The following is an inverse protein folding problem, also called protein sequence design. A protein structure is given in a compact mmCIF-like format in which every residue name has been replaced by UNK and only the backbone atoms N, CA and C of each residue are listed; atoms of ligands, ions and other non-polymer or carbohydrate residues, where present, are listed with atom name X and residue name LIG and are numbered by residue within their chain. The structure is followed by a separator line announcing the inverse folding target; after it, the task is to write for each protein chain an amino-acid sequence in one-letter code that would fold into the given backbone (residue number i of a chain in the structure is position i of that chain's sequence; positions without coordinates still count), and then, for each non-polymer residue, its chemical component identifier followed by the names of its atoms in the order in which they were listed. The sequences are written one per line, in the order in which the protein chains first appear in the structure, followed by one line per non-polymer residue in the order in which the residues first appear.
data_IF_983286981306
#
_entry.id   IF_983286981306
#
_cell.length_a   1.000
_cell.length_b   1.000
_cell.length_c   1.000
_cell.angle_alpha   90.00
_cell.angle_beta   90.00
_cell.angle_gamma   90.00
#
_symmetry.space_group_name_H-M   'P 1'
#
loop_
_entity.id
_entity.type
_entity.pdbx_description
1 polymer ?
#
# COMPACT_ATOMS: atom_id res chain seq x y z
N UNK A 1 2.17 -21.80 -18.27
CA UNK A 1 0.89 -21.60 -17.31
C UNK A 1 1.78 -20.63 -15.83
N UNK A 2 1.61 -18.83 -16.04
CA UNK A 2 2.45 -17.83 -15.21
C UNK A 2 1.73 -18.36 -13.70
N UNK A 3 2.26 -18.67 -12.77
CA UNK A 3 1.42 -18.47 -10.91
C UNK A 3 0.63 -17.42 -11.25
N UNK A 4 -0.62 -17.09 -11.10
CA UNK A 4 -1.14 -15.89 -10.82
C UNK A 4 -1.24 -16.31 -9.13
N UNK A 5 -0.04 -15.42 -8.61
CA UNK A 5 0.20 -14.88 -7.50
C UNK A 5 -1.51 -14.87 -6.96
N UNK A 6 -2.17 -15.23 -5.78
CA UNK A 6 -3.53 -14.86 -5.59
C UNK A 6 -3.36 -13.44 -4.93
N UNK A 7 -3.64 -12.55 -6.10
CA UNK A 7 -3.93 -11.43 -6.01
C UNK A 7 -5.34 -11.17 -4.83
N UNK A 8 -5.15 -10.24 -4.14
CA UNK A 8 -6.26 -10.05 -2.98
C UNK A 8 -6.84 -9.09 -3.32
N UNK A 9 -8.26 -8.90 -3.48
CA UNK A 9 -9.34 -7.75 -3.81
C UNK A 9 -8.59 -6.17 -2.97
N UNK A 10 -8.41 -5.99 -1.79
CA UNK A 10 -8.11 -4.82 -1.06
C UNK A 10 -6.44 -4.56 -1.74
N UNK A 11 -5.93 -5.62 -2.00
CA UNK A 11 -4.17 -5.25 -2.37
C UNK A 11 -4.18 -4.78 -3.90
N UNK A 12 -4.90 -5.44 -4.29
CA UNK A 12 -4.74 -5.04 -6.10
C UNK A 12 -5.48 -3.46 -6.10
N UNK A 13 -6.59 -2.94 -5.49
CA UNK A 13 -6.16 -1.72 -4.76
C UNK A 13 -5.39 -0.42 -4.67
N UNK A 14 -4.91 -1.65 -3.57
CA UNK A 14 -3.59 -0.56 -2.73
C UNK A 14 -2.61 -0.01 -4.17
N UNK A 15 -2.23 -1.45 -5.06
CA UNK A 15 -1.46 -1.08 -6.43
C UNK A 15 -2.04 -0.13 -7.56
N UNK A 16 -2.80 0.39 -7.35
CA UNK A 16 -3.61 1.35 -8.24
C UNK A 16 -2.99 2.79 -7.75
N UNK A 17 -3.43 2.49 -6.32
CA UNK A 17 -3.28 3.70 -5.67
C UNK A 17 -2.22 4.02 -5.58
N UNK A 18 -0.98 3.37 -4.91
CA UNK A 18 0.23 4.31 -4.99
C UNK A 18 0.66 4.64 -5.67
N UNK A 19 0.02 5.02 -7.32
CA UNK A 19 0.48 5.64 -8.26
C UNK A 19 -0.73 6.86 -8.18
N UNK A 20 -1.63 6.91 -7.48
CA UNK A 20 -2.13 8.08 -7.42
C UNK A 20 -1.70 9.41 -6.91
N UNK A 21 -0.77 10.46 -7.21
CA UNK A 21 -0.04 11.46 -7.28
C UNK A 21 -0.84 12.82 -6.83
N UNK A 22 -1.56 12.47 -7.94
CA UNK A 22 -2.93 14.07 -8.02
C UNK A 22 -4.15 13.97 -7.98
N UNK A 23 -4.81 14.83 -7.42
CA UNK A 23 -6.76 14.80 -7.44
C UNK A 23 -7.00 14.73 -8.73
N UNK A 24 -6.44 15.18 -9.50
CA UNK A 24 -6.68 14.75 -11.39
C UNK A 24 -6.62 13.62 -11.59
N UNK A 25 -6.04 12.32 -11.11
CA UNK A 25 -5.86 11.00 -11.68
C UNK A 25 -6.71 10.16 -10.96
N UNK A 26 -7.82 10.52 -9.97
CA UNK A 26 -8.72 9.66 -9.02
C UNK A 26 -9.96 8.96 -10.09
N UNK A 27 -10.18 9.76 -11.46
CA UNK A 27 -10.91 8.85 -12.33
C UNK A 27 -10.67 8.30 -13.32
N UNK A 28 -8.99 8.30 -12.96
CA UNK A 28 -8.26 7.50 -14.28
C UNK A 28 -7.73 6.10 -13.27
N UNK A 29 -7.32 6.51 -12.30
CA UNK A 29 -7.45 5.26 -10.94
C UNK A 29 -8.14 4.66 -10.53
N UNK A 30 -9.59 4.97 -10.77
CA UNK A 30 -10.62 3.92 -10.16
C UNK A 30 -10.84 3.49 -11.38
N UNK A 31 -11.04 3.92 -12.22
CA UNK A 31 -11.19 2.94 -14.06
C UNK A 31 -10.36 2.01 -13.97
N UNK A 32 -9.18 2.15 -13.70
CA UNK A 32 -7.79 0.53 -13.68
C UNK A 32 -8.38 0.30 -12.55
N UNK A 33 -8.70 0.17 -11.49
CA UNK A 33 -9.72 -0.35 -10.30
C UNK A 33 -10.46 -1.18 -10.98
N UNK A 34 -11.00 -0.76 -11.30
CA UNK A 34 -12.61 -1.17 -11.53
C UNK A 34 -12.56 -2.82 -12.83
N UNK A 35 -11.49 -2.19 -14.19
CA UNK A 35 -10.91 -3.17 -15.15
C UNK A 35 -10.27 -4.37 -14.39
N UNK A 36 -9.31 -3.79 -13.37
CA UNK A 36 -8.49 -5.12 -12.67
C UNK A 36 -9.18 -5.84 -11.85
N UNK A 37 -10.09 -5.34 -10.65
CA UNK A 37 -11.08 -6.62 -10.66
C UNK A 37 -11.79 -7.16 -11.30
N UNK A 38 -12.81 -6.61 -12.08
CA UNK A 38 -13.42 -7.63 -13.14
C UNK A 38 -12.65 -8.52 -14.02
N UNK A 39 -11.61 -8.08 -14.18
CA UNK A 39 -10.50 -9.16 -14.99
C UNK A 39 -9.66 -10.22 -13.77
N UNK A 40 -9.43 -10.16 -12.45
CA UNK A 40 -9.41 -11.33 -11.80
C UNK A 40 -10.37 -11.61 -11.13
N UNK A 41 -11.92 -10.65 -11.43
CA UNK A 41 -13.03 -11.70 -10.84
C UNK A 41 -12.89 -11.64 -8.99
N UNK A 42 -12.60 -10.35 -8.67
CA UNK A 42 -12.13 -10.30 -7.66
C UNK A 42 -13.41 -9.56 -6.38
N UNK A 43 -14.70 -9.44 -7.20
CA UNK A 43 -15.86 -8.66 -6.55
C UNK A 43 -16.45 -7.70 -6.83
N UNK A 44 -16.95 -6.72 -7.00
CA UNK A 44 -17.44 -5.47 -7.48
C UNK A 44 -16.61 -4.52 -7.07
N UNK A 45 -16.49 -3.23 -7.38
CA UNK A 45 -16.34 -2.31 -6.90
C UNK A 45 -16.69 -1.26 -5.97
N UNK A 46 -16.53 -0.99 -4.56
CA UNK A 46 -16.62 -0.37 -3.13
C UNK A 46 -16.15 1.13 -2.99
N UNK A 47 -16.50 2.28 -2.96
CA UNK A 47 -16.19 3.10 -3.43
C UNK A 47 -15.44 3.16 -1.89
N UNK A 48 -16.45 3.04 -1.03
CA UNK A 48 -15.78 3.14 0.90
C UNK A 48 -14.92 2.12 0.64
N UNK A 49 -14.53 0.97 0.15
CA UNK A 49 -13.16 0.37 -0.13
C UNK A 49 -12.13 1.33 -0.12
N UNK A 50 -12.27 1.49 -1.49
CA UNK A 50 -11.48 2.43 -2.01
C UNK A 50 -10.46 3.48 -1.33
N UNK A 51 -11.56 3.88 -0.77
CA UNK A 51 -11.37 5.46 -0.03
C UNK A 51 -10.56 5.15 1.05
N UNK A 52 -11.19 3.64 1.74
CA UNK A 52 -10.09 3.45 3.09
C UNK A 52 -8.93 3.03 3.02
N UNK A 53 -8.73 2.45 1.83
CA UNK A 53 -7.22 1.72 1.37
C UNK A 53 -6.50 3.01 1.01
N UNK A 54 -7.10 4.15 0.23
CA UNK A 54 -6.36 5.49 -0.22
C UNK A 54 -6.22 6.30 1.27
N UNK A 55 -6.84 6.12 2.45
CA UNK A 55 -7.02 6.94 3.34
C UNK A 55 -5.00 5.95 3.94
N UNK A 56 -4.57 4.66 3.89
CA UNK A 56 -3.79 3.49 4.45
C UNK A 56 -2.44 4.22 3.85
N UNK A 57 -2.60 4.24 2.02
CA UNK A 57 -1.90 4.66 1.48
C UNK A 57 -1.20 6.31 1.76
N UNK A 58 -1.75 7.28 1.88
CA UNK A 58 -1.53 8.44 2.22
C UNK A 58 -0.59 8.71 3.28
N UNK A 59 -1.19 7.77 4.57
CA UNK A 59 -1.00 7.99 5.70
C UNK A 59 0.60 6.85 5.27
N UNK A 60 1.18 5.87 4.73
CA UNK A 60 2.11 5.65 4.45
C UNK A 60 2.93 6.72 4.07
N UNK A 61 2.67 7.20 2.97
CA UNK A 61 3.10 8.08 2.13
C UNK A 61 3.84 9.40 2.76
N UNK A 62 2.91 9.65 3.82
CA UNK A 62 3.66 10.52 4.58
C UNK A 62 4.19 10.12 5.74
N UNK A 63 4.28 9.55 6.39
CA UNK A 63 5.05 8.85 7.11
C UNK A 63 6.64 7.72 6.83
N UNK A 64 6.87 7.74 5.52
CA UNK A 64 7.67 7.42 5.00
C UNK A 64 8.51 8.21 4.92
N UNK A 65 8.19 9.32 4.23
CA UNK A 65 9.17 10.42 3.38
C UNK A 65 9.51 11.50 4.56
N UNK A 66 9.36 10.72 6.00
CA UNK A 66 9.36 11.33 7.05
C UNK A 66 11.24 11.33 7.29
N UNK A 67 11.38 9.94 7.00
CA UNK A 67 13.12 9.12 6.61
C UNK A 67 13.42 8.68 8.18
N UNK A 68 14.63 9.62 8.41
CA UNK A 68 15.33 9.32 9.52
C UNK A 68 14.47 10.03 10.81
N UNK A 69 13.71 11.11 10.29
CA UNK A 69 12.52 11.13 11.67
C UNK A 69 11.45 10.51 11.89
N UNK A 70 10.66 9.17 10.90
CA UNK A 70 10.11 8.55 11.08
C UNK A 70 10.72 7.54 12.43
N UNK A 71 9.68 7.08 13.42
CA UNK A 71 9.78 6.40 14.57
C UNK A 71 9.78 4.75 13.95
N UNK A 72 9.69 4.62 12.96
CA UNK A 72 9.69 3.17 12.09
C UNK A 72 10.93 2.88 11.51
N UNK A 73 12.04 3.85 11.34
CA UNK A 73 13.19 4.20 10.63
C UNK A 73 14.29 3.57 11.44
N UNK A 74 14.81 2.06 10.90
CA UNK A 74 15.73 2.16 11.44
C UNK A 74 16.63 2.38 10.77
N UNK A 75 17.86 2.94 11.48
CA UNK A 75 19.26 3.78 11.07
C UNK A 75 20.10 2.41 10.34
N UNK A 76 20.50 1.78 9.29
CA UNK A 76 20.99 1.36 8.74
C UNK A 76 22.45 1.67 8.54
N UNK A 77 23.58 1.51 8.47
CA UNK A 77 24.90 1.93 8.25
C UNK A 77 24.70 2.00 6.40
N UNK A 78 23.95 1.62 5.65
CA UNK A 78 24.24 1.55 4.31
C UNK A 78 24.01 2.76 3.25
N UNK A 79 24.96 3.17 2.57
CA UNK A 79 24.36 4.18 1.69
C UNK A 79 23.48 4.02 0.97
N UNK A 80 22.94 3.35 0.37
CA UNK A 80 21.99 2.93 -0.16
C UNK A 80 20.31 2.66 0.28
N UNK A 81 19.25 3.41 0.15
CA UNK A 81 18.00 2.47 0.50
C UNK A 81 17.67 0.94 0.32
N UNK A 82 16.84 0.81 1.43
CA UNK A 82 16.97 -0.85 1.35
C UNK A 82 15.46 -0.74 2.42
N UNK A 83 14.61 -1.47 2.00
CA UNK A 83 13.62 -2.58 2.46
C UNK A 83 13.96 -2.47 3.90
N UNK A 84 14.79 -2.90 4.52
CA UNK A 84 14.93 -3.37 6.29
C UNK A 84 15.58 -1.38 7.00
N UNK A 85 15.23 -0.48 6.26
CA UNK A 85 15.21 0.70 6.52
C UNK A 85 14.22 1.06 7.63
N UNK A 86 13.04 0.01 7.12
CA UNK A 86 11.60 0.81 7.91
C UNK A 86 11.40 -0.78 8.49
N UNK A 87 10.98 -0.24 9.96
CA UNK A 87 9.92 -1.13 10.88
C UNK A 87 8.87 -1.90 10.37
N UNK A 88 8.92 -2.71 9.14
CA UNK A 88 7.49 -3.29 8.68
C UNK A 88 6.74 -4.21 9.76
N UNK A 89 7.46 -4.56 10.50
CA UNK A 89 6.67 -5.09 11.42
C UNK A 89 6.00 -4.25 12.45
N UNK A 90 6.50 -3.36 12.78
CA UNK A 90 6.21 -2.47 14.09
C UNK A 90 4.92 -1.43 13.47
N UNK A 91 5.50 -1.39 12.12
CA UNK A 91 4.51 -0.58 11.22
C UNK A 91 3.09 -1.61 11.02
N UNK A 92 3.16 -2.57 10.82
CA UNK A 92 1.65 -3.58 11.02
C UNK A 92 0.82 -3.47 12.27
N UNK A 93 1.65 -3.91 13.07
CA UNK A 93 1.20 -3.75 14.73
C UNK A 93 0.77 -2.26 14.88
N UNK A 94 1.10 -1.55 14.46
CA UNK A 94 0.47 -0.13 14.94
C UNK A 94 -0.42 0.75 13.69
N UNK A 95 -0.22 -0.20 12.84
CA UNK A 95 -1.34 0.40 11.99
C UNK A 95 -2.72 -0.74 11.85
N UNK A 96 -2.43 -1.84 12.56
CA UNK A 96 -3.92 -2.89 12.39
C UNK A 96 -5.06 -2.32 13.33
N UNK A 97 -4.86 -1.39 14.43
CA UNK A 97 -6.11 -0.71 14.94
C UNK A 97 -7.10 0.30 14.11
N UNK A 98 -6.12 0.53 13.00
CA UNK A 98 -6.64 1.78 12.22
C UNK A 98 -7.51 1.02 11.15
N UNK A 99 -6.94 0.53 10.82
CA UNK A 99 -7.55 -0.72 9.89
C UNK A 99 -8.10 -2.15 9.99
N UNK A 100 -8.93 -2.45 10.76
CA UNK A 100 -9.95 -3.80 11.12
C UNK A 100 -10.26 -4.29 9.87
N UNK A 101 -11.39 -3.36 8.80
CA UNK A 101 -10.97 -3.66 7.65
C UNK A 101 -10.37 -4.89 6.70
N UNK A 102 -8.74 -4.76 7.12
CA UNK A 102 -7.83 -5.23 5.99
C UNK A 102 -7.32 -6.67 6.57
N UNK A 103 -7.09 -7.67 6.22
CA UNK A 103 -6.68 -8.77 6.37
C UNK A 103 -5.11 -8.29 7.09
N UNK A 104 -4.42 -9.08 8.11
CA UNK A 104 -3.20 -8.24 8.99
C UNK A 104 -1.82 -9.15 7.36
N UNK A 105 -2.75 -10.10 7.20
CA UNK A 105 -1.39 -10.70 5.49
C UNK A 105 -1.82 -9.36 4.79
N UNK A 106 -2.59 -8.69 3.70
CA UNK A 106 -3.17 -7.68 3.41
C UNK A 106 -2.33 -6.54 3.75
N UNK A 107 -2.14 -6.28 4.92
CA UNK A 107 -1.81 -4.63 5.47
C UNK A 107 0.17 -4.93 5.02
N UNK A 108 0.09 -6.30 5.98
CA UNK A 108 1.86 -6.27 5.84
C UNK A 108 1.92 -6.34 4.49
N UNK A 109 1.40 -6.78 3.69
CA UNK A 109 1.72 -6.60 1.83
C UNK A 109 1.68 -5.55 1.52
N UNK A 110 0.68 -4.07 1.91
CA UNK A 110 0.80 -3.23 1.18
C UNK A 110 1.54 -2.27 2.11
N UNK A 111 2.09 -2.25 3.55
CA UNK A 111 2.98 -1.99 4.23
C UNK A 111 4.69 -1.90 3.49
N UNK A 112 4.89 -2.88 3.32
CA UNK A 112 6.03 -3.51 2.47
C UNK A 112 5.82 -3.14 0.96
N UNK A 113 5.36 -3.17 0.17
CA UNK A 113 4.92 -2.37 -1.58
C UNK A 113 4.95 -0.73 -1.26
N UNK A 114 4.55 -0.28 -0.16
CA UNK A 114 4.70 1.06 -0.01
C UNK A 114 5.69 1.54 0.28
N UNK A 115 6.80 0.99 1.40
CA UNK A 115 7.87 1.27 1.34
C UNK A 115 8.60 0.83 0.27
N UNK A 116 8.79 -0.09 -0.78
CA UNK A 116 9.28 -0.58 -2.13
C UNK A 116 9.08 0.81 -2.61
N UNK A 117 7.65 0.80 -3.17
CA UNK A 117 7.60 1.70 -4.06
C UNK A 117 7.88 3.86 -3.72
N UNK A 118 7.47 3.46 -2.68
CA UNK A 118 7.72 5.70 -2.02
C UNK A 118 9.15 5.60 -1.34
N UNK A 119 9.99 4.72 -1.02
CA UNK A 119 11.59 4.59 -0.50
C UNK A 119 12.51 4.15 -1.41
N UNK A 120 12.50 2.87 -2.06
CA UNK A 120 13.60 2.67 -2.06
C UNK A 120 13.50 2.83 -4.14
N UNK A 121 12.33 2.73 -4.58
CA UNK A 121 11.88 2.53 -6.17
C UNK A 121 11.68 4.25 -6.32
#
# INVERSE_FOLDING_TARGET
MSKKANQSYDFLIFQELIYEYAPVMQAETEAKIKRRLKYYNLGPYRQERVDHIRMLRNELANEIKLLTRSKYYNKTPSVYAKMEDFDVSQMVIDYTPNYPLLSSADLREMIGWGVYMLYTR
#
